data_IF_493425645630
#
_entry.id   IF_493425645630
#
_cell.length_a   1.000
_cell.length_b   1.000
_cell.length_c   1.000
_cell.angle_alpha   90.00
_cell.angle_beta   90.00
_cell.angle_gamma   90.00
#
_symmetry.space_group_name_H-M   'P 1'
#
loop_
_entity.id
_entity.type
_entity.pdbx_description
1 polymer ?
#
# COMPACT_ATOMS: atom_id res chain seq x y z
N UNK A 1 25.31 4.91 15.44
CA UNK A 1 24.18 5.29 15.01
C UNK A 1 24.03 5.68 13.59
N UNK A 2 23.98 4.02 12.97
CA UNK A 2 23.48 4.18 11.46
C UNK A 2 22.36 3.31 11.19
N UNK A 3 21.92 4.04 9.78
CA UNK A 3 20.28 4.20 9.66
C UNK A 3 19.19 4.31 10.25
N UNK A 4 19.02 5.12 11.39
CA UNK A 4 18.31 6.00 12.23
C UNK A 4 17.57 7.39 11.02
N UNK A 5 18.30 7.63 10.15
CA UNK A 5 18.58 9.11 9.54
C UNK A 5 17.81 10.61 10.70
N UNK A 6 19.00 10.04 11.78
CA UNK A 6 19.30 11.17 12.32
C UNK A 6 18.15 11.24 13.56
N UNK A 7 18.20 11.91 14.79
CA UNK A 7 17.70 12.44 15.98
C UNK A 7 16.66 13.04 15.29
N UNK A 8 14.91 13.06 15.45
CA UNK A 8 14.41 11.89 16.96
C UNK A 8 14.20 10.27 16.49
N UNK A 9 14.25 10.06 14.98
CA UNK A 9 14.27 8.53 14.83
C UNK A 9 14.85 7.80 15.71
N UNK A 10 14.21 6.40 16.06
CA UNK A 10 14.54 5.58 17.13
C UNK A 10 15.36 4.02 16.04
N UNK A 11 15.50 4.01 14.74
CA UNK A 11 15.68 3.00 13.74
C UNK A 11 15.44 3.41 12.40
N UNK A 12 15.25 2.61 11.63
CA UNK A 12 15.18 1.61 10.75
C UNK A 12 13.38 1.83 10.22
N UNK A 13 12.89 2.75 9.65
CA UNK A 13 11.11 2.83 9.31
C UNK A 13 10.76 2.44 8.20
N UNK A 14 11.84 2.12 7.44
CA UNK A 14 11.68 1.66 5.66
C UNK A 14 10.97 0.43 5.64
N UNK A 15 10.83 -0.52 7.18
CA UNK A 15 10.74 -2.04 6.80
C UNK A 15 8.85 -1.92 6.93
N UNK A 16 8.41 -3.37 6.14
CA UNK A 16 6.81 -3.37 6.06
C UNK A 16 5.93 -4.24 7.42
N UNK A 17 6.91 -3.47 8.41
CA UNK A 17 6.28 -3.57 9.61
C UNK A 17 6.84 -2.53 10.41
N UNK A 18 5.91 -1.91 11.51
CA UNK A 18 6.65 -1.17 12.26
C UNK A 18 7.41 -1.37 13.45
N UNK A 19 7.70 -0.51 14.49
CA UNK A 19 8.64 -0.75 15.17
C UNK A 19 7.65 -1.38 16.31
N UNK A 20 6.58 -1.33 16.22
CA UNK A 20 5.39 -2.05 17.20
C UNK A 20 4.84 -3.41 16.99
N UNK A 21 5.49 -3.91 15.98
CA UNK A 21 5.79 -5.11 15.19
C UNK A 21 3.90 -5.45 14.06
N UNK A 22 3.57 -4.29 14.27
CA UNK A 22 2.36 -4.12 12.96
C UNK A 22 2.50 -4.07 11.64
N UNK A 23 1.51 -4.79 10.92
CA UNK A 23 1.76 -4.85 9.65
C UNK A 23 1.28 -3.21 9.02
N UNK A 24 2.51 -2.73 8.49
CA UNK A 24 1.86 -1.92 7.07
C UNK A 24 1.26 -2.34 6.09
N UNK A 25 0.76 -1.31 5.43
CA UNK A 25 -0.12 -2.07 4.04
C UNK A 25 0.61 -2.74 3.08
N UNK A 26 1.79 -2.52 2.86
CA UNK A 26 3.11 -2.76 1.67
C UNK A 26 3.18 -4.13 2.51
N UNK A 27 2.60 -4.81 3.62
CA UNK A 27 3.26 -5.77 3.93
C UNK A 27 2.15 -6.84 3.79
N UNK A 28 0.71 -6.30 3.49
CA UNK A 28 -0.30 -7.18 2.66
C UNK A 28 -0.33 -7.58 1.08
N UNK A 29 0.81 -6.35 0.65
CA UNK A 29 1.17 -6.75 -1.03
C UNK A 29 2.02 -7.84 -0.80
N UNK A 30 2.97 -7.64 0.07
CA UNK A 30 4.23 -8.67 -0.06
C UNK A 30 3.48 -9.92 0.28
N UNK A 31 2.04 -10.33 1.45
CA UNK A 31 1.44 -11.34 1.29
C UNK A 31 0.77 -12.00 0.22
N UNK A 32 0.67 -11.05 -0.68
CA UNK A 32 -0.08 -11.54 -1.68
C UNK A 32 0.45 -12.53 -3.00
N UNK A 33 1.81 -11.85 -2.72
CA UNK A 33 2.58 -13.08 -3.71
C UNK A 33 3.01 -14.25 -2.59
N UNK A 34 2.83 -14.65 -1.43
CA UNK A 34 3.42 -15.80 -1.08
C UNK A 34 2.47 -16.30 -0.30
N UNK A 35 1.21 -16.37 -0.62
CA UNK A 35 -0.17 -17.29 -0.03
C UNK A 35 -1.37 -16.61 -1.37
N UNK A 36 -1.04 -17.82 -1.98
CA UNK A 36 -1.86 -17.84 -3.75
C UNK A 36 -3.13 -18.14 -3.18
N UNK A 37 -3.26 -19.22 -2.56
CA UNK A 37 -4.23 -20.35 -2.21
C UNK A 37 -5.32 -20.06 -1.24
N UNK A 38 -4.97 -18.56 -0.97
CA UNK A 38 -5.78 -18.15 0.31
C UNK A 38 -6.54 -16.38 -0.51
N UNK A 39 -7.20 -16.65 -0.63
CA UNK A 39 -8.22 -15.49 -1.22
C UNK A 39 -8.07 -13.99 -0.41
N UNK A 40 -7.53 -13.13 -0.74
CA UNK A 40 -7.07 -11.57 -0.03
C UNK A 40 -7.50 -10.62 -0.39
N UNK A 41 -8.06 -9.45 0.29
CA UNK A 41 -7.98 -8.35 0.25
C UNK A 41 -7.86 -7.60 0.57
N UNK A 42 -6.64 -6.56 0.47
CA UNK A 42 -6.84 -5.39 1.67
C UNK A 42 -6.25 -3.90 0.61
N UNK A 43 -7.24 -2.57 1.19
CA UNK A 43 -7.29 -1.57 0.81
C UNK A 43 -7.04 -0.47 1.91
N UNK A 44 -6.33 0.64 1.67
CA UNK A 44 -5.47 1.44 2.05
C UNK A 44 -5.72 2.43 1.17
N UNK A 45 -5.58 3.59 1.33
CA UNK A 45 -5.62 5.41 1.17
C UNK A 45 -4.14 5.70 1.05
N UNK A 46 -4.02 6.14 -0.29
CA UNK A 46 -2.49 7.14 -0.60
C UNK A 46 -2.33 8.70 0.06
N UNK A 47 -1.45 8.46 0.82
CA UNK A 47 -1.35 9.51 1.60
C UNK A 47 0.43 10.40 0.56
N UNK A 48 0.72 10.04 -0.37
CA UNK A 48 1.58 10.54 -1.00
C UNK A 48 3.13 9.62 -1.24
N UNK A 49 3.73 10.15 -1.71
CA UNK A 49 5.25 9.40 -1.04
C UNK A 49 5.85 10.21 -1.54
N UNK A 50 7.49 9.41 -0.92
CA UNK A 50 8.69 10.37 -1.10
C UNK A 50 9.98 9.71 -0.90
N UNK A 51 10.77 10.06 -1.58
CA UNK A 51 11.93 9.45 -2.14
C UNK A 51 13.23 10.28 -1.30
N UNK A 52 14.41 9.41 -0.67
CA UNK A 52 14.97 9.79 0.40
C UNK A 52 16.73 9.33 -0.53
N UNK A 53 17.44 9.89 -0.66
CA UNK A 53 18.91 9.19 -1.07
C UNK A 53 19.73 8.86 -0.07
N UNK A 54 20.08 7.59 -0.32
CA UNK A 54 21.24 7.05 1.18
C UNK A 54 21.55 5.81 0.27
N UNK A 55 23.40 6.08 0.81
CA UNK A 55 24.66 5.13 0.71
C UNK A 55 24.16 4.71 -1.11
N UNK A 56 24.34 5.96 -1.61
CA UNK A 56 23.61 5.93 -3.15
C UNK A 56 22.58 5.36 -4.12
N UNK A 57 21.92 5.03 -2.91
CA UNK A 57 20.49 4.14 -3.41
C UNK A 57 19.41 5.44 -2.84
N UNK A 58 18.41 5.59 -4.73
CA UNK A 58 17.41 6.40 -3.78
C UNK A 58 16.43 4.85 -3.60
N UNK A 59 15.92 5.87 -2.66
CA UNK A 59 14.54 4.90 -1.54
C UNK A 59 13.02 5.64 -1.79
N UNK A 60 12.54 5.14 -2.72
CA UNK A 60 11.08 5.53 -2.54
C UNK A 60 9.65 4.85 -2.10
N UNK A 61 9.27 5.47 -1.19
CA UNK A 61 8.35 5.03 0.04
C UNK A 61 7.15 5.74 -0.60
N UNK A 62 6.07 4.85 -0.98
CA UNK A 62 4.71 4.91 -0.72
C UNK A 62 4.16 5.22 0.42
N UNK A 63 3.23 6.39 0.50
CA UNK A 63 2.73 6.39 2.61
C UNK A 63 1.52 5.97 1.64
N UNK A 64 0.92 4.97 2.72
CA UNK A 64 -0.45 4.32 3.05
C UNK A 64 -0.96 4.79 3.85
N UNK A 65 -2.47 4.85 4.43
CA UNK A 65 -2.68 4.58 5.40
C UNK A 65 -4.34 3.89 5.53
N UNK A 66 -4.85 3.50 6.49
CA UNK A 66 -6.11 2.64 6.49
C UNK A 66 -7.56 2.97 7.22
N UNK A 67 -7.30 4.05 7.59
CA UNK A 67 -8.37 4.79 8.05
C UNK A 67 -9.05 5.05 6.98
N UNK A 68 -10.55 5.01 7.43
CA UNK A 68 -11.57 5.89 6.53
C UNK A 68 -12.14 7.13 7.49
N UNK A 69 -11.45 7.97 8.07
CA UNK A 69 -12.01 9.52 8.49
C UNK A 69 -11.73 10.27 7.92
N UNK A 70 -12.19 10.35 6.52
CA UNK A 70 -11.86 11.57 5.46
C UNK A 70 -12.69 13.16 5.74
N UNK A 71 -11.87 14.22 4.99
CA UNK A 71 -12.91 15.44 4.24
C UNK A 71 -13.95 14.82 3.51
N UNK A 72 -15.12 15.45 3.97
CA UNK A 72 -16.49 15.66 2.67
C UNK A 72 -15.61 15.76 2.02
N UNK A 73 -16.23 15.04 0.34
CA UNK A 73 -15.94 15.28 -0.84
C UNK A 73 -14.13 15.30 -1.10
N UNK A 74 -13.35 15.59 0.03
CA UNK A 74 -12.17 14.85 -0.39
C UNK A 74 -11.91 13.98 -1.53
N UNK A 75 -10.63 14.09 -2.51
CA UNK A 75 -10.83 13.32 -3.34
C UNK A 75 -9.51 12.10 -3.11
N UNK A 76 -9.47 10.89 -3.30
CA UNK A 76 -9.10 10.10 -2.44
C UNK A 76 -8.32 9.17 -3.79
N UNK A 77 -7.17 8.92 -4.04
CA UNK A 77 -6.38 7.34 -4.76
C UNK A 77 -6.26 6.22 -4.01
N UNK A 78 -7.21 5.21 -3.82
CA UNK A 78 -7.30 3.92 -3.09
C UNK A 78 -5.88 2.77 -3.63
N UNK A 79 -5.39 1.98 -2.81
CA UNK A 79 -4.55 0.99 -3.21
C UNK A 79 -5.49 -0.11 -2.77
N UNK A 80 -5.39 -0.91 -3.86
CA UNK A 80 -6.28 -2.63 -2.71
C UNK A 80 -4.78 -3.30 -3.26
N UNK A 81 -4.47 -4.11 -2.58
CA UNK A 81 -3.42 -5.40 -2.53
C UNK A 81 -4.59 -6.60 -2.18
N UNK A 82 -4.67 -7.37 -3.61
CA UNK A 82 -5.18 -8.76 -3.48
C UNK A 82 -4.49 -9.91 -4.55
N UNK A 83 -4.90 -11.23 -4.52
CA UNK A 83 -4.30 -11.93 -4.98
C UNK A 83 -5.60 -12.57 -6.07
N UNK A 84 -6.75 -11.83 -5.39
CA UNK A 84 -8.23 -12.02 -6.35
C UNK A 84 -7.47 -12.10 -8.27
N UNK A 85 -8.41 -12.40 -9.15
CA UNK A 85 -8.93 -12.45 -10.32
C UNK A 85 -9.42 -10.47 -10.70
N UNK A 86 -10.27 -9.94 -10.24
CA UNK A 86 -10.65 -8.58 -9.98
C UNK A 86 -11.02 -8.54 -9.02
N UNK A 87 -10.80 -7.27 -8.82
CA UNK A 87 -11.45 -6.10 -7.61
C UNK A 87 -12.14 -5.16 -7.78
N UNK A 88 -13.93 -5.17 -6.88
CA UNK A 88 -14.75 -3.52 -7.03
C UNK A 88 -14.68 -3.48 -5.78
N UNK A 89 -14.79 -1.68 -5.77
CA UNK A 89 -14.60 -1.04 -4.69
C UNK A 89 -16.12 -0.34 -4.91
N UNK A 90 -16.53 -0.61 -3.48
CA UNK A 90 -18.04 -0.26 -3.65
C UNK A 90 -18.12 0.80 -2.02
N UNK A 91 -19.07 2.06 -2.42
CA UNK A 91 -18.90 3.00 -1.41
C UNK A 91 -20.18 3.30 -1.09
N UNK A 92 -20.48 2.75 0.49
CA UNK A 92 -21.82 2.67 1.09
C UNK A 92 -23.09 2.14 -0.15
N UNK A 93 -22.21 0.77 -0.06
CA UNK A 93 -23.26 0.08 -1.46
C UNK A 93 -22.81 0.01 -2.78
N UNK A 94 -22.42 1.15 -2.93
CA UNK A 94 -22.72 1.29 -4.49
C UNK A 94 -21.07 0.89 -5.45
N UNK A 95 -21.29 0.32 -6.19
CA UNK A 95 -19.91 0.07 -7.29
C UNK A 95 -19.35 1.46 -7.48
N UNK A 96 -18.14 1.39 -7.92
CA UNK A 96 -17.92 2.90 -7.90
C UNK A 96 -16.70 2.68 -9.22
N UNK A 97 -16.01 1.85 -8.97
CA UNK A 97 -14.97 1.18 -9.87
C UNK A 97 -14.93 -0.48 -9.41
N UNK A 98 -14.09 -1.37 -10.44
CA UNK A 98 -13.52 -2.63 -10.61
C UNK A 98 -12.53 -2.53 -11.69
N UNK A 99 -11.40 -3.89 -11.18
CA UNK A 99 -10.04 -3.65 -12.16
C UNK A 99 -10.11 -5.18 -12.09
N UNK A 100 -9.48 -5.53 -13.02
CA UNK A 100 -8.55 -7.01 -13.23
C UNK A 100 -6.94 -7.03 -13.01
N UNK A 101 -7.07 -8.09 -12.31
CA UNK A 101 -5.33 -8.22 -11.78
C UNK A 101 -4.61 -8.30 -13.14
N UNK A 102 -3.74 -7.62 -12.77
CA UNK A 102 -2.41 -7.76 -14.42
C UNK A 102 -2.18 -8.78 -13.90
N UNK A 103 -1.89 -9.86 -13.72
CA UNK A 103 -1.18 -11.01 -13.22
C UNK A 103 0.65 -11.50 -14.39
N UNK A 104 0.28 -10.96 -15.18
CA UNK A 104 1.10 -11.08 -16.51
C UNK A 104 2.16 -10.11 -16.50
N UNK A 105 2.04 -8.75 -16.01
CA UNK A 105 2.68 -7.46 -15.77
C UNK A 105 3.35 -7.68 -14.43
N UNK A 106 4.37 -7.94 -14.14
CA UNK A 106 4.91 -8.20 -12.80
C UNK A 106 4.74 -6.91 -12.09
N UNK A 107 4.83 -5.59 -12.85
CA UNK A 107 5.42 -4.42 -11.24
C UNK A 107 3.73 -3.77 -11.58
N UNK A 108 2.59 -4.75 -11.43
CA UNK A 108 0.94 -4.26 -11.82
C UNK A 108 0.33 -5.16 -11.31
N UNK A 109 0.75 -6.57 -11.18
CA UNK A 109 0.41 -7.92 -10.51
C UNK A 109 -0.13 -7.67 -9.00
N UNK A 110 -1.09 -7.94 -8.36
CA UNK A 110 -1.68 -7.65 -7.46
C UNK A 110 -1.56 -6.61 -6.55
N UNK A 111 -1.63 -5.78 -7.60
CA UNK A 111 -1.67 -4.09 -6.70
C UNK A 111 -3.20 -3.23 -8.16
N UNK A 112 -4.25 -3.10 -7.09
CA UNK A 112 -4.93 -2.03 -8.08
C UNK A 112 -4.88 -0.55 -7.58
N UNK A 113 -5.05 0.25 -8.54
CA UNK A 113 -4.92 1.22 -8.15
C UNK A 113 -6.28 2.40 -8.51
N UNK A 114 -6.78 3.01 -7.59
CA UNK A 114 -7.97 3.52 -8.37
C UNK A 114 -7.75 5.06 -7.84
N UNK A 115 -8.06 5.73 -9.23
CA UNK A 115 -7.86 7.29 -9.01
C UNK A 115 -9.20 7.63 -9.81
N UNK A 116 -9.57 9.18 -9.52
CA UNK A 116 -10.68 9.21 -10.12
C UNK A 116 -10.89 11.05 -10.89
#
# INVERSE_FOLDING_TARGET
MGESHGWPNKGWNMGVFDISLEPKPTAYYIKSYFQEDQPRVHVSVYEGASAIHWNDVNLGSVHLSESWNRQKDEKLVLYAFSNADEVELRLNGNAIARQSNQRQISKQRNRFIFEN
#
